data_IF_318427948382
#
_entry.id   IF_318427948382
#
_cell.length_a   1.000
_cell.length_b   1.000
_cell.length_c   1.000
_cell.angle_alpha   90.00
_cell.angle_beta   90.00
_cell.angle_gamma   90.00
#
_symmetry.space_group_name_H-M   'P 1'
#
loop_
_entity.id
_entity.type
_entity.pdbx_description
1 polymer ?
#
# COMPACT_ATOMS: atom_id res chain seq x y z
N UNK A 1 -46.05 41.74 -55.34
CA UNK A 1 -45.06 40.57 -55.18
C UNK A 1 -45.08 40.30 -53.69
N UNK A 2 -45.80 39.29 -53.24
CA UNK A 2 -46.06 38.56 -52.18
C UNK A 2 -45.03 37.44 -52.01
N UNK A 3 -44.42 37.80 -51.04
CA UNK A 3 -43.10 36.45 -50.21
C UNK A 3 -43.90 35.69 -49.47
N UNK A 4 -44.47 34.49 -49.70
CA UNK A 4 -44.95 33.57 -48.50
C UNK A 4 -44.40 32.82 -47.88
N UNK A 5 -44.43 33.43 -46.65
CA UNK A 5 -43.17 33.23 -45.62
C UNK A 5 -44.36 31.60 -44.96
N UNK A 6 -44.18 30.73 -45.78
CA UNK A 6 -44.70 29.45 -44.86
C UNK A 6 -43.26 28.33 -44.31
N UNK A 7 -42.54 27.72 -43.21
CA UNK A 7 -41.76 27.21 -42.82
C UNK A 7 -41.78 27.23 -41.48
N UNK A 8 -42.60 26.58 -40.54
CA UNK A 8 -43.17 26.24 -39.45
C UNK A 8 -41.16 25.47 -38.96
N UNK A 9 -40.61 25.69 -38.58
CA UNK A 9 -39.43 25.17 -37.91
C UNK A 9 -39.94 24.40 -37.11
N UNK A 10 -39.89 23.59 -36.85
CA UNK A 10 -40.39 22.03 -36.16
C UNK A 10 -39.22 21.86 -35.84
N UNK A 11 -38.68 22.39 -34.42
CA UNK A 11 -37.49 22.08 -33.85
C UNK A 11 -37.69 20.38 -33.22
N UNK A 12 -37.45 19.46 -33.91
CA UNK A 12 -37.41 18.29 -34.24
C UNK A 12 -36.99 18.10 -32.66
N UNK A 13 -37.70 17.84 -31.34
CA UNK A 13 -36.92 17.82 -29.85
C UNK A 13 -36.00 16.12 -29.88
N UNK A 14 -35.09 15.87 -29.47
CA UNK A 14 -34.18 14.83 -29.56
C UNK A 14 -35.49 13.66 -28.90
N UNK A 15 -35.80 12.60 -29.32
CA UNK A 15 -36.24 11.82 -28.76
C UNK A 15 -35.31 10.88 -27.61
N UNK A 16 -35.36 11.59 -26.02
CA UNK A 16 -33.91 10.74 -25.22
C UNK A 16 -34.89 9.12 -25.38
N UNK A 17 -33.83 8.12 -25.66
CA UNK A 17 -34.02 6.75 -25.25
C UNK A 17 -34.42 6.35 -23.94
N UNK A 18 -35.92 5.94 -23.62
CA UNK A 18 -36.39 5.59 -22.48
C UNK A 18 -35.36 4.13 -21.87
N UNK A 19 -34.28 3.69 -22.49
CA UNK A 19 -33.51 2.43 -22.41
C UNK A 19 -32.32 3.21 -21.59
N UNK A 20 -31.61 2.50 -20.85
CA UNK A 20 -30.43 2.88 -20.10
C UNK A 20 -29.27 2.53 -20.80
N UNK A 21 -28.75 3.22 -21.32
CA UNK A 21 -27.45 3.15 -21.57
C UNK A 21 -26.03 1.83 -21.06
N UNK A 22 -26.38 1.39 -19.50
CA UNK A 22 -25.74 0.84 -18.88
C UNK A 22 -26.46 -0.46 -19.00
N UNK A 23 -25.94 -1.80 -19.44
CA UNK A 23 -25.93 -3.01 -18.91
C UNK A 23 -25.24 -3.89 -17.55
N UNK A 24 -26.02 -4.14 -16.84
CA UNK A 24 -25.15 -4.81 -15.29
C UNK A 24 -24.67 -6.36 -15.52
N UNK A 25 -25.53 -6.63 -16.19
CA UNK A 25 -25.35 -8.50 -16.99
C UNK A 25 -24.13 -9.09 -17.10
N UNK A 26 -23.58 -7.80 -18.36
CA UNK A 26 -22.26 -8.04 -18.99
C UNK A 26 -21.32 -7.75 -18.09
N UNK A 27 -21.20 -6.33 -17.45
CA UNK A 27 -19.90 -5.96 -16.15
C UNK A 27 -19.80 -6.85 -15.65
N UNK A 28 -20.90 -7.53 -14.85
CA UNK A 28 -21.12 -9.21 -14.04
C UNK A 28 -20.04 -10.17 -14.27
N UNK A 29 -20.55 -10.52 -15.72
CA UNK A 29 -19.63 -11.30 -16.09
C UNK A 29 -18.82 -11.21 -16.53
N UNK A 30 -18.19 -9.86 -16.77
CA UNK A 30 -16.34 -9.49 -17.38
C UNK A 30 -16.24 -9.49 -15.92
N UNK A 31 -16.00 -8.77 -15.01
CA UNK A 31 -16.07 -9.03 -13.34
C UNK A 31 -15.69 -9.91 -12.67
N UNK A 32 -16.37 -11.01 -12.77
CA UNK A 32 -15.85 -12.30 -12.55
C UNK A 32 -15.44 -13.13 -13.22
N UNK A 33 -14.71 -12.63 -14.68
CA UNK A 33 -13.86 -13.31 -15.40
C UNK A 33 -12.72 -13.15 -15.43
N UNK A 34 -12.59 -11.59 -14.68
CA UNK A 34 -11.24 -11.48 -14.28
C UNK A 34 -11.20 -11.73 -13.42
N UNK A 35 -11.64 -11.68 -12.08
CA UNK A 35 -10.97 -11.97 -10.94
C UNK A 35 -10.97 -13.60 -10.68
N UNK A 36 -11.55 -14.58 -11.38
CA UNK A 36 -11.41 -15.66 -11.57
C UNK A 36 -9.66 -16.09 -12.33
N UNK A 37 -9.72 -15.14 -13.45
CA UNK A 37 -8.09 -15.06 -13.97
C UNK A 37 -7.13 -14.97 -12.84
N UNK A 38 -7.63 -13.55 -12.45
CA UNK A 38 -6.73 -13.08 -11.33
C UNK A 38 -6.39 -14.02 -9.91
N UNK A 39 -7.20 -14.87 -9.74
CA UNK A 39 -6.83 -15.55 -8.67
C UNK A 39 -5.92 -16.49 -9.09
N UNK A 40 -6.40 -17.19 -10.30
CA UNK A 40 -5.45 -18.27 -10.95
C UNK A 40 -4.07 -17.76 -10.83
N UNK A 41 -3.95 -16.59 -11.65
CA UNK A 41 -2.16 -16.25 -12.06
C UNK A 41 -1.93 -15.79 -10.88
N UNK A 42 -2.65 -15.41 -9.48
CA UNK A 42 -2.23 -15.20 -8.42
C UNK A 42 -1.22 -15.87 -7.56
N UNK A 43 -2.17 -17.66 -7.81
CA UNK A 43 -1.57 -18.29 -7.35
C UNK A 43 -0.69 -19.51 -8.13
N UNK A 44 -0.52 -19.34 -8.98
CA UNK A 44 0.43 -19.54 -10.03
C UNK A 44 1.92 -18.50 -9.48
N UNK A 45 1.59 -17.70 -9.58
CA UNK A 45 2.87 -16.48 -9.06
C UNK A 45 3.07 -16.32 -7.98
N UNK A 46 2.42 -17.09 -6.68
CA UNK A 46 2.69 -17.37 -5.42
C UNK A 46 3.35 -18.80 -5.61
N UNK A 47 3.26 -20.03 -6.44
CA UNK A 47 3.69 -21.06 -6.19
C UNK A 47 5.35 -20.88 -7.21
N UNK A 48 5.33 -20.28 -8.05
CA UNK A 48 6.33 -19.80 -8.91
C UNK A 48 7.16 -19.28 -7.77
N UNK A 49 6.82 -18.11 -7.14
CA UNK A 49 7.97 -17.39 -6.14
C UNK A 49 8.05 -18.46 -4.84
N UNK A 50 7.49 -18.78 -3.88
CA UNK A 50 7.82 -19.97 -3.61
C UNK A 50 9.35 -20.85 -3.51
N UNK A 51 9.31 -21.13 -5.24
CA UNK A 51 10.38 -21.71 -5.76
C UNK A 51 11.77 -20.96 -5.76
N UNK A 52 11.89 -19.79 -5.41
CA UNK A 52 12.59 -19.27 -5.76
C UNK A 52 13.25 -18.48 -3.82
N UNK A 53 12.34 -18.82 -3.09
CA UNK A 53 12.51 -18.74 -1.51
C UNK A 53 13.19 -20.01 -0.95
N UNK A 54 14.67 -19.98 -0.68
CA UNK A 54 15.35 -20.79 0.47
C UNK A 54 14.63 -20.83 1.98
N UNK A 55 14.93 -21.79 2.68
CA UNK A 55 14.68 -21.18 3.72
C UNK A 55 16.19 -21.68 5.11
N UNK A 56 17.08 -22.45 3.79
CA UNK A 56 18.44 -22.58 4.08
C UNK A 56 19.64 -20.75 3.37
N UNK A 57 19.91 -20.58 4.86
CA UNK A 57 20.76 -19.41 3.98
C UNK A 57 21.97 -19.17 3.07
N UNK A 58 21.90 -18.47 2.01
CA UNK A 58 22.49 -17.59 1.36
C UNK A 58 21.98 -18.65 -0.35
N UNK A 59 21.57 -19.35 -0.21
CA UNK A 59 20.38 -19.97 -1.27
C UNK A 59 19.39 -19.56 -1.58
N UNK A 60 18.87 -18.70 -1.15
CA UNK A 60 17.47 -17.84 -1.48
C UNK A 60 18.13 -16.79 -2.77
N UNK A 61 16.87 -16.68 -3.44
CA UNK A 61 17.63 -15.50 -4.75
C UNK A 61 17.31 -14.24 -3.59
N UNK A 62 18.26 -13.08 -3.98
CA UNK A 62 18.16 -11.66 -3.94
C UNK A 62 16.93 -11.06 -3.63
N UNK A 63 16.61 -10.08 -2.10
CA UNK A 63 15.64 -9.72 -2.12
C UNK A 63 15.00 -8.20 -3.44
N UNK A 64 16.04 -8.22 -3.90
CA UNK A 64 16.11 -7.44 -5.40
C UNK A 64 15.21 -7.84 -6.50
N UNK A 65 15.70 -8.94 -6.26
CA UNK A 65 15.23 -10.07 -7.58
C UNK A 65 14.17 -10.37 -7.18
N UNK A 66 13.55 -11.05 -6.19
CA UNK A 66 12.28 -11.04 -6.08
C UNK A 66 11.21 -10.35 -5.88
N UNK A 67 11.84 -8.85 -5.20
CA UNK A 67 10.86 -7.93 -5.59
C UNK A 67 10.33 -7.24 -7.53
N UNK A 68 11.77 -7.49 -8.02
CA UNK A 68 11.44 -7.10 -9.54
C UNK A 68 10.66 -8.33 -10.30
N UNK A 69 10.71 -9.52 -10.15
CA UNK A 69 9.88 -10.19 -10.39
C UNK A 69 8.53 -10.88 -10.56
N UNK A 70 8.14 -10.33 -8.79
CA UNK A 70 7.09 -9.93 -8.57
C UNK A 70 6.51 -9.12 -8.97
N UNK A 71 6.95 -7.76 -9.57
CA UNK A 71 6.32 -6.61 -9.61
C UNK A 71 6.37 -7.25 -11.03
N UNK A 72 6.78 -7.37 -12.17
CA UNK A 72 6.90 -7.59 -13.34
C UNK A 72 5.52 -8.97 -14.02
N UNK A 73 5.74 -9.64 -12.32
CA UNK A 73 4.26 -10.57 -12.36
C UNK A 73 2.90 -10.23 -12.17
N UNK A 74 2.92 -9.24 -11.31
CA UNK A 74 1.63 -8.23 -11.11
C UNK A 74 1.22 -7.26 -11.98
N UNK A 75 1.85 -7.07 -12.93
CA UNK A 75 1.84 -6.36 -14.46
C UNK A 75 0.67 -7.10 -15.15
N UNK A 76 1.52 -8.63 -15.53
CA UNK A 76 1.00 -9.60 -16.07
C UNK A 76 -0.18 -9.80 -16.24
N UNK A 77 -0.21 -10.31 -14.49
CA UNK A 77 -1.96 -10.59 -13.58
C UNK A 77 -2.54 -9.68 -14.26
N UNK A 78 -2.54 -8.07 -13.83
CA UNK A 78 -3.20 -6.96 -14.69
C UNK A 78 -3.41 -7.01 -15.74
N UNK A 79 -2.72 -7.53 -17.05
CA UNK A 79 -2.74 -7.26 -18.01
C UNK A 79 -4.07 -8.29 -18.58
N UNK A 80 -3.44 -9.92 -18.04
CA UNK A 80 -4.63 -10.37 -19.13
C UNK A 80 -5.53 -10.99 -17.85
N UNK A 81 -5.97 -10.73 -17.33
CA UNK A 81 -7.01 -10.03 -16.43
C UNK A 81 -7.95 -9.43 -16.76
N UNK A 82 -7.53 -8.31 -16.95
CA UNK A 82 -8.39 -7.21 -17.56
C UNK A 82 -8.76 -7.59 -19.48
N UNK A 83 -7.66 -8.35 -19.54
CA UNK A 83 -7.94 -8.52 -21.43
C UNK A 83 -9.53 -9.05 -21.31
N UNK A 84 -9.12 -10.03 -20.65
CA UNK A 84 -10.24 -11.20 -20.85
C UNK A 84 -11.38 -10.62 -19.98
N UNK A 85 -11.35 -10.16 -18.97
CA UNK A 85 -12.33 -9.32 -18.34
C UNK A 85 -13.83 -8.50 -19.38
N UNK A 86 -12.67 -7.24 -19.99
CA UNK A 86 -13.14 -6.19 -20.65
C UNK A 86 -13.88 -6.89 -21.59
N UNK A 87 -13.00 -8.27 -22.53
CA UNK A 87 -13.49 -8.76 -23.69
C UNK A 87 -14.44 -9.40 -23.54
N UNK A 88 -14.58 -10.51 -22.65
CA UNK A 88 -16.21 -10.98 -22.49
C UNK A 88 -17.14 -9.87 -22.15
N UNK A 89 -17.29 -8.92 -21.29
CA UNK A 89 -17.83 -7.86 -21.04
C UNK A 89 -18.44 -7.15 -22.56
N UNK A 90 -17.51 -6.92 -23.64
CA UNK A 90 -18.01 -6.41 -24.53
C UNK A 90 -18.60 -7.76 -25.33
N UNK A 91 -18.64 -8.79 -25.55
CA UNK A 91 -19.14 -10.12 -26.00
C UNK A 91 -20.30 -10.35 -25.25
N UNK A 92 -20.79 -10.18 -24.22
CA UNK A 92 -22.03 -10.05 -24.03
C UNK A 92 -23.12 -9.33 -23.66
N UNK A 93 -22.88 -8.35 -24.16
CA UNK A 93 -23.72 -6.77 -24.22
C UNK A 93 -24.14 -6.76 -25.57
N UNK A 94 -25.86 -6.45 -25.16
CA UNK A 94 -26.77 -6.59 -26.15
C UNK A 94 -26.33 -5.51 -27.66
N UNK A 95 -26.59 -5.85 -28.83
CA UNK A 95 -26.43 -5.13 -29.46
C UNK A 95 -27.08 -3.28 -29.82
N UNK A 96 -26.73 -2.55 -29.94
CA UNK A 96 -27.78 -0.81 -29.83
C UNK A 96 -27.79 -0.86 -31.61
N UNK A 97 -29.24 -1.62 -32.52
CA UNK A 97 -29.40 -0.85 -33.44
C UNK A 97 -29.04 0.69 -34.25
N UNK A 98 -29.97 1.29 -33.20
CA UNK A 98 -30.03 2.86 -33.59
C UNK A 98 -29.02 3.60 -32.97
N UNK A 99 -28.34 3.51 -32.55
CA UNK A 99 -27.20 4.06 -32.16
C UNK A 99 -25.96 4.41 -32.89
N UNK A 100 -25.83 5.92 -33.12
CA UNK A 100 -24.48 6.16 -34.08
C UNK A 100 -23.13 4.95 -33.54
N UNK A 101 -22.15 4.62 -34.26
CA UNK A 101 -21.09 3.90 -34.21
C UNK A 101 -20.04 4.77 -33.12
N UNK A 102 -19.96 5.91 -32.89
CA UNK A 102 -18.94 6.64 -32.37
C UNK A 102 -19.40 5.87 -30.73
N UNK A 103 -20.63 6.36 -30.30
CA UNK A 103 -21.49 6.54 -29.33
C UNK A 103 -21.65 4.71 -28.60
N UNK A 104 -21.65 3.88 -29.84
CA UNK A 104 -21.69 2.57 -29.23
C UNK A 104 -19.93 2.27 -29.30
N UNK A 105 -19.13 2.77 -29.50
CA UNK A 105 -17.37 2.58 -29.18
C UNK A 105 -16.96 3.25 -27.84
N UNK A 106 -17.51 4.19 -27.77
CA UNK A 106 -17.52 5.18 -25.97
C UNK A 106 -18.32 4.48 -24.91
N UNK A 107 -19.50 3.59 -25.29
CA UNK A 107 -19.86 2.76 -24.33
C UNK A 107 -19.16 1.39 -24.55
N UNK A 108 -19.06 1.29 -24.92
CA UNK A 108 -18.29 -0.59 -25.11
C UNK A 108 -16.71 -0.05 -24.40
N UNK A 109 -16.37 0.81 -24.80
CA UNK A 109 -15.03 1.06 -23.67
C UNK A 109 -15.46 1.43 -21.92
N UNK A 110 -16.36 2.37 -21.80
CA UNK A 110 -17.27 2.29 -20.36
C UNK A 110 -17.60 1.09 -19.99
N UNK A 111 -18.30 -0.04 -20.45
CA UNK A 111 -18.55 -1.56 -19.94
C UNK A 111 -17.45 -1.83 -19.79
N UNK A 112 -16.62 -2.11 -20.09
CA UNK A 112 -15.07 -2.74 -20.36
C UNK A 112 -14.60 -1.94 -18.48
N UNK A 113 -14.62 -0.77 -18.49
CA UNK A 113 -13.81 0.02 -17.32
C UNK A 113 -15.00 -0.15 -16.19
N UNK A 114 -15.96 -0.39 -16.49
CA UNK A 114 -16.88 -0.52 -15.45
C UNK A 114 -16.78 -2.06 -14.80
N UNK A 115 -16.37 -2.95 -15.52
CA UNK A 115 -16.42 -4.07 -15.14
C UNK A 115 -15.04 -4.37 -14.35
N UNK A 116 -13.93 -3.83 -14.90
CA UNK A 116 -12.71 -4.07 -14.36
C UNK A 116 -12.64 -3.34 -12.92
N UNK A 117 -13.19 -1.70 -13.29
CA UNK A 117 -13.05 -1.29 -11.45
C UNK A 117 -14.05 -1.90 -10.60
N UNK A 118 -15.13 -2.36 -11.07
CA UNK A 118 -15.85 -3.62 -10.15
C UNK A 118 -15.17 -5.01 -9.72
N UNK A 119 -13.90 -5.62 -10.97
CA UNK A 119 -13.34 -6.45 -10.09
C UNK A 119 -12.26 -6.27 -9.21
N UNK A 120 -11.69 -4.69 -9.76
CA UNK A 120 -10.30 -4.29 -8.80
C UNK A 120 -11.18 -3.83 -7.29
N UNK A 121 -12.25 -3.84 -6.80
CA UNK A 121 -13.15 -2.88 -5.96
C UNK A 121 -13.09 -4.17 -5.36
N UNK A 122 -13.44 -5.34 -5.75
CA UNK A 122 -13.70 -6.91 -5.23
C UNK A 122 -12.22 -7.45 -4.54
N UNK A 123 -11.58 -7.38 -5.26
CA UNK A 123 -9.85 -8.02 -5.21
C UNK A 123 -9.39 -7.47 -4.04
N UNK A 124 -9.44 -5.92 -4.43
CA UNK A 124 -8.98 -5.00 -3.12
C UNK A 124 -9.15 -5.33 -1.27
N UNK A 125 -10.75 -5.37 -1.64
CA UNK A 125 -11.40 -5.68 -0.46
C UNK A 125 -11.12 -6.99 0.38
N UNK A 126 -11.70 -8.25 -0.98
CA UNK A 126 -10.85 -9.17 -0.25
C UNK A 126 -9.56 -9.19 0.27
N UNK A 127 -8.18 -8.40 -0.34
CA UNK A 127 -7.11 -8.70 0.62
C UNK A 127 -7.32 -7.63 1.63
N UNK A 128 -7.86 -6.50 1.67
CA UNK A 128 -7.68 -5.59 3.03
C UNK A 128 -8.22 -6.49 3.89
N UNK A 129 -9.28 -7.57 3.82
CA UNK A 129 -10.28 -8.39 4.85
C UNK A 129 -9.30 -8.88 5.18
N UNK A 130 -8.32 -9.74 4.79
CA UNK A 130 -7.45 -10.82 4.69
C UNK A 130 -6.86 -10.77 5.56
N UNK A 131 -6.14 -9.58 5.41
CA UNK A 131 -4.83 -9.03 6.30
C UNK A 131 -5.42 -8.64 7.48
N UNK A 132 -6.48 -8.00 7.62
CA UNK A 132 -7.73 -7.91 9.23
C UNK A 132 -7.19 -8.61 9.80
N UNK A 133 -8.04 -10.43 9.32
CA UNK A 133 -8.23 -11.18 10.06
C UNK A 133 -6.91 -11.96 10.81
N UNK A 134 -5.34 -11.58 10.09
CA UNK A 134 -4.46 -12.27 10.31
C UNK A 134 -3.62 -11.26 11.38
N UNK A 135 -4.15 -9.85 11.26
CA UNK A 135 -3.60 -8.93 12.42
C UNK A 135 -4.26 -9.02 13.42
N UNK A 136 -5.47 -9.62 13.93
CA UNK A 136 -6.05 -10.07 14.87
C UNK A 136 -5.15 -11.38 15.87
N UNK A 137 -4.50 -12.36 15.28
CA UNK A 137 -3.87 -13.54 15.38
C UNK A 137 -2.23 -12.98 16.09
N UNK A 138 -2.02 -12.11 16.21
CA UNK A 138 -0.50 -11.41 17.09
C UNK A 138 0.71 -11.13 16.04
N UNK A 139 1.14 -10.13 16.58
CA UNK A 139 2.55 -9.51 15.77
C UNK A 139 3.53 -10.43 15.09
N UNK A 140 3.78 -11.48 15.44
CA UNK A 140 4.94 -12.20 15.19
C UNK A 140 4.86 -12.42 13.68
N UNK A 141 3.84 -12.78 13.24
CA UNK A 141 3.96 -12.93 11.49
C UNK A 141 3.57 -11.66 10.77
N UNK A 142 4.31 -10.77 11.20
CA UNK A 142 3.78 -9.37 10.18
C UNK A 142 5.05 -9.57 9.06
N UNK A 143 6.47 -10.48 9.50
CA UNK A 143 7.70 -10.44 8.56
C UNK A 143 6.91 -11.30 7.00
N UNK A 144 6.47 -12.39 7.17
CA UNK A 144 6.01 -13.26 5.89
C UNK A 144 5.28 -12.62 4.89
N UNK A 145 4.01 -12.53 5.39
CA UNK A 145 2.71 -12.20 4.85
C UNK A 145 2.93 -10.62 4.02
N UNK A 146 3.43 -9.59 4.91
CA UNK A 146 3.51 -8.52 4.08
C UNK A 146 4.30 -8.09 2.75
N UNK A 147 5.38 -9.45 2.36
CA UNK A 147 5.92 -8.96 1.30
C UNK A 147 5.64 -9.95 -0.14
N UNK A 148 4.31 -11.07 0.42
CA UNK A 148 4.00 -11.68 -0.97
C UNK A 148 3.10 -10.78 -1.67
N UNK A 149 1.98 -10.37 -1.33
CA UNK A 149 1.31 -9.13 -1.65
C UNK A 149 0.84 -7.88 -0.90
N UNK A 150 0.96 -6.83 -2.22
CA UNK A 150 1.08 -5.38 -2.44
C UNK A 150 -0.01 -5.37 -1.53
N UNK A 151 0.65 -4.85 0.09
CA UNK A 151 0.00 -4.26 1.42
C UNK A 151 0.08 -3.38 0.74
N UNK A 152 -0.57 -1.91 0.47
CA UNK A 152 -0.11 -0.30 0.88
C UNK A 152 -0.29 0.35 1.24
N UNK A 153 -1.23 -0.03 2.27
CA UNK A 153 -1.61 1.45 3.42
C UNK A 153 -1.26 0.30 4.91
N UNK A 154 -1.31 -0.51 5.45
CA UNK A 154 -2.11 -0.98 6.87
C UNK A 154 -0.70 -0.88 7.91
N UNK A 155 0.47 -1.23 7.33
CA UNK A 155 1.65 -1.62 8.24
C UNK A 155 2.41 -0.96 9.07
N UNK A 156 2.24 0.84 8.55
CA UNK A 156 3.43 1.76 9.30
C UNK A 156 2.79 2.33 10.23
N UNK A 157 1.74 1.74 10.68
CA UNK A 157 0.69 2.90 11.27
C UNK A 157 0.47 2.58 12.82
N UNK A 158 0.46 1.34 13.22
CA UNK A 158 0.00 0.61 14.15
C UNK A 158 1.39 0.32 15.55
N UNK A 159 2.35 0.48 15.60
CA UNK A 159 3.49 0.48 16.41
C UNK A 159 3.59 1.86 17.14
N UNK A 160 3.08 2.92 16.45
CA UNK A 160 3.75 4.56 17.26
C UNK A 160 2.36 4.90 18.05
N UNK A 161 1.10 3.54 18.47
CA UNK A 161 0.23 4.24 19.32
C UNK A 161 -0.08 4.02 21.13
N UNK A 162 1.34 3.00 21.39
CA UNK A 162 0.94 2.78 22.92
C UNK A 162 2.18 3.54 23.63
N UNK A 163 2.30 4.62 23.34
CA UNK A 163 2.27 5.31 24.55
C UNK A 163 2.05 7.23 24.18
N UNK A 164 0.93 7.78 24.74
CA UNK A 164 0.38 9.06 24.70
C UNK A 164 1.74 9.07 26.04
N UNK A 165 2.45 9.67 26.22
CA UNK A 165 2.61 10.66 26.89
C UNK A 165 3.71 11.73 25.90
N UNK A 166 2.96 13.09 26.04
CA UNK A 166 3.29 14.31 24.77
C UNK A 166 4.76 14.68 25.05
N UNK A 167 5.29 14.36 24.12
CA UNK A 167 6.87 15.38 24.03
C UNK A 167 7.06 16.35 24.47
N UNK A 168 6.08 17.60 24.73
CA UNK A 168 6.28 18.37 25.56
C UNK A 168 6.66 18.16 26.97
N UNK A 169 5.75 17.34 27.66
CA UNK A 169 5.72 16.56 29.12
C UNK A 169 6.76 16.17 29.26
N UNK A 170 7.42 14.99 28.45
CA UNK A 170 8.93 14.77 28.28
C UNK A 170 10.04 15.52 28.28
N UNK A 171 10.17 16.63 27.59
CA UNK A 171 10.92 18.11 27.38
C UNK A 171 11.20 18.84 28.76
N UNK A 172 10.09 19.29 29.51
CA UNK A 172 9.87 19.80 30.61
C UNK A 172 10.01 19.24 31.68
N UNK A 173 9.76 18.11 31.79
CA UNK A 173 10.38 17.23 33.01
C UNK A 173 11.82 16.61 32.77
N UNK A 174 12.55 16.95 31.78
CA UNK A 174 13.73 16.55 31.86
C UNK A 174 14.68 18.26 32.26
N UNK A 175 14.24 19.33 31.70
CA UNK A 175 14.80 20.84 31.65
C UNK A 175 14.62 20.56 33.56
N UNK A 176 13.62 20.03 33.87
CA UNK A 176 12.99 20.34 35.24
C UNK A 176 14.46 19.19 36.22
N UNK A 177 14.43 18.48 35.49
CA UNK A 177 15.28 17.47 36.04
C UNK A 177 17.05 17.73 35.98
N UNK A 178 17.18 18.32 35.16
CA UNK A 178 18.02 19.03 34.46
C UNK A 178 18.57 20.48 35.65
N UNK A 179 17.38 21.31 35.95
CA UNK A 179 17.72 22.24 37.08
C UNK A 179 17.68 22.09 38.25
N UNK A 180 16.82 20.99 39.27
CA UNK A 180 17.40 20.41 40.24
C UNK A 180 18.25 19.74 40.66
N UNK A 181 19.38 18.93 39.53
CA UNK A 181 20.13 18.19 39.55
C UNK A 181 21.05 17.81 40.96
N UNK A 182 21.10 17.52 42.04
CA UNK A 182 21.74 17.81 43.16
C UNK A 182 23.33 17.47 42.80
N UNK A 183 24.50 18.30 43.26
CA UNK A 183 25.82 18.60 43.21
C UNK A 183 26.38 17.62 43.48
N UNK A 184 25.18 16.47 44.57
CA UNK A 184 26.08 15.05 45.10
C UNK A 184 25.46 13.97 44.25
N UNK A 185 25.22 14.09 43.03
CA UNK A 185 24.61 12.84 42.10
C UNK A 185 24.89 11.41 42.66
N UNK A 186 26.22 11.39 43.51
CA UNK A 186 26.54 9.84 44.24
C UNK A 186 25.70 9.03 45.37
N UNK A 187 25.53 10.76 46.36
CA UNK A 187 24.52 10.25 47.06
C UNK A 187 23.09 9.96 46.62
N UNK A 188 22.78 10.72 45.69
CA UNK A 188 21.18 10.37 45.38
C UNK A 188 21.01 8.90 44.68
N UNK A 189 21.97 8.82 43.83
CA UNK A 189 21.93 7.31 43.08
C UNK A 189 21.98 6.34 44.51
N UNK A 190 22.56 6.33 45.59
CA UNK A 190 22.33 5.22 46.41
C UNK A 190 21.05 5.84 47.47
N UNK A 191 20.10 6.50 47.68
CA UNK A 191 19.11 7.30 48.70
C UNK A 191 18.02 7.12 47.91
N UNK A 192 17.48 7.14 46.48
CA UNK A 192 16.71 6.49 45.85
C UNK A 192 16.88 6.02 44.36
N UNK A 193 16.90 4.62 44.49
CA UNK A 193 17.36 3.56 43.15
C UNK A 193 15.96 4.31 42.03
N UNK A 194 14.49 4.26 42.50
CA UNK A 194 13.54 4.49 41.35
C UNK A 194 14.08 5.81 40.65
N UNK A 195 13.76 6.98 41.62
CA UNK A 195 13.94 8.46 41.13
C UNK A 195 15.32 8.63 40.02
N UNK A 196 16.64 7.94 40.63
CA UNK A 196 17.85 7.74 39.55
C UNK A 196 17.40 7.39 38.22
N UNK A 197 16.65 6.06 38.28
CA UNK A 197 16.42 5.36 36.76
C UNK A 197 15.25 6.24 35.84
N UNK A 198 14.57 6.67 36.65
CA UNK A 198 13.69 7.57 36.04
C UNK A 198 14.38 8.67 35.22
N UNK A 199 15.40 9.31 36.08
CA UNK A 199 15.93 10.50 35.43
C UNK A 199 16.98 10.42 34.40
N UNK A 200 17.48 8.91 34.38
CA UNK A 200 18.45 8.21 33.60
C UNK A 200 17.20 7.83 32.23
N UNK A 201 16.38 7.50 32.31
CA UNK A 201 15.31 6.94 31.58
C UNK A 201 15.01 8.49 30.37
N UNK A 202 14.24 9.25 31.47
CA UNK A 202 14.27 10.71 30.55
C UNK A 202 15.30 11.53 30.01
N UNK A 203 16.53 11.37 30.53
CA UNK A 203 18.30 11.22 29.44
C UNK A 203 18.09 10.63 28.29
N UNK A 204 18.15 9.92 28.55
CA UNK A 204 18.23 8.65 27.22
C UNK A 204 16.62 9.09 26.19
N UNK A 205 15.31 9.43 26.54
CA UNK A 205 14.22 9.95 25.91
C UNK A 205 14.93 11.10 25.42
N UNK A 206 15.41 11.92 25.76
CA UNK A 206 16.14 13.29 25.72
C UNK A 206 17.04 13.54 24.61
N UNK A 207 17.76 12.52 24.54
CA UNK A 207 19.25 12.16 23.67
C UNK A 207 18.25 11.63 22.03
N UNK A 208 17.51 10.52 22.66
CA UNK A 208 17.18 10.00 21.40
C UNK A 208 16.57 10.98 20.35
N UNK A 209 15.63 12.08 20.89
CA UNK A 209 14.84 13.24 20.14
C UNK A 209 16.10 14.25 19.88
N UNK A 210 16.86 14.69 20.67
CA UNK A 210 17.96 15.73 20.13
C UNK A 210 19.06 15.00 19.27
N UNK A 211 19.02 13.95 19.26
CA UNK A 211 19.97 13.06 18.45
C UNK A 211 21.25 12.50 19.24
N UNK A 212 21.30 13.46 20.15
CA UNK A 212 22.91 12.87 21.14
C UNK A 212 22.61 12.81 22.69
N UNK A 213 23.27 12.45 23.97
CA UNK A 213 23.15 12.74 24.82
C UNK A 213 24.39 13.92 24.90
N UNK A 214 23.83 15.20 25.80
CA UNK A 214 24.66 16.22 26.02
C UNK A 214 25.91 15.46 27.01
N UNK A 215 27.03 15.97 27.00
CA UNK A 215 27.90 16.03 27.78
C UNK A 215 28.52 16.03 29.33
N UNK A 216 27.59 16.63 30.13
CA UNK A 216 26.80 17.52 31.09
C UNK A 216 26.22 15.83 31.92
N UNK A 217 25.41 15.13 30.72
CA UNK A 217 24.48 14.42 30.77
C UNK A 217 25.43 12.94 31.15
N UNK A 218 26.12 12.85 30.37
CA UNK A 218 26.87 11.64 29.90
C UNK A 218 27.94 11.85 31.62
N UNK A 219 28.48 12.93 31.93
CA UNK A 219 29.13 12.65 33.16
C UNK A 219 28.39 12.44 34.72
N UNK A 220 26.98 12.89 34.55
CA UNK A 220 26.17 12.50 35.43
C UNK A 220 25.52 10.73 34.97
N UNK A 221 25.79 10.23 33.91
CA UNK A 221 25.00 9.02 33.80
C UNK A 221 26.62 8.22 34.29
N UNK A 222 27.93 8.53 33.94
CA UNK A 222 28.62 7.85 34.39
C UNK A 222 29.22 7.67 36.04
N UNK A 223 28.60 9.26 36.92
CA UNK A 223 28.57 9.26 37.78
C UNK A 223 27.28 8.10 38.55
N UNK A 224 26.26 7.92 38.01
CA UNK A 224 25.42 7.07 38.69
C UNK A 224 26.39 5.78 38.43
N UNK A 225 26.34 5.31 37.26
CA UNK A 225 26.93 3.95 37.04
C UNK A 225 28.02 3.60 37.41
N UNK A 226 29.21 4.86 38.17
CA UNK A 226 29.93 4.44 38.71
C UNK A 226 29.58 3.87 40.54
N UNK A 227 28.53 4.59 40.86
CA UNK A 227 28.56 4.63 42.40
C UNK A 227 27.65 3.18 42.42
N UNK A 228 26.60 2.80 41.62
CA UNK A 228 25.99 1.25 41.57
C UNK A 228 26.98 0.37 41.19
N UNK A 229 27.60 0.20 40.25
CA UNK A 229 28.39 -0.75 40.21
C UNK A 229 29.83 -1.18 40.96
N UNK A 230 30.61 -0.05 41.29
CA UNK A 230 31.52 0.13 42.23
C UNK A 230 32.92 0.63 41.33
N UNK A 231 32.82 0.67 39.78
CA UNK A 231 33.37 0.84 38.85
C UNK A 231 34.22 2.37 39.18
N UNK A 232 35.87 2.20 38.78
CA UNK A 232 36.21 3.25 38.25
C UNK A 232 35.71 4.72 37.64
N UNK A 233 35.67 5.68 37.69
CA UNK A 233 35.24 6.64 37.01
C UNK A 233 35.58 6.84 35.61
N UNK A 234 36.63 6.71 35.09
CA UNK A 234 37.02 6.10 33.67
C UNK A 234 36.31 5.10 33.48
N UNK A 235 35.83 3.68 33.59
CA UNK A 235 35.80 2.46 33.78
C UNK A 235 33.99 2.85 33.38
N UNK A 236 33.79 3.65 34.36
CA UNK A 236 31.96 4.19 34.04
C UNK A 236 31.66 4.93 32.84
N UNK A 237 32.17 5.96 32.74
CA UNK A 237 32.31 7.10 31.44
C UNK A 237 32.38 5.62 30.38
N UNK A 238 33.76 4.70 30.30
CA UNK A 238 33.80 4.00 28.96
C UNK A 238 32.75 2.81 28.98
N UNK A 239 31.67 2.57 29.69
CA UNK A 239 30.65 1.90 29.86
C UNK A 239 29.36 2.80 29.29
N UNK A 240 29.41 3.94 29.43
CA UNK A 240 28.31 5.06 29.29
C UNK A 240 28.66 5.17 27.63
N UNK A 241 29.53 5.38 27.31
CA UNK A 241 29.78 5.38 25.75
C UNK A 241 29.15 4.12 24.77
N UNK A 242 30.23 2.70 25.39
CA UNK A 242 29.73 1.97 24.94
C UNK A 242 28.05 1.58 24.87
N UNK A 243 27.50 1.78 25.55
CA UNK A 243 25.66 1.90 25.98
C UNK A 243 25.16 2.70 24.67
N UNK A 244 26.09 3.71 24.87
CA UNK A 244 24.89 5.15 23.82
C UNK A 244 25.38 4.82 22.54
N UNK A 245 26.64 4.10 22.24
CA UNK A 245 26.49 3.53 20.99
C UNK A 245 26.27 2.61 20.32
N UNK A 246 25.40 1.61 21.56
CA UNK A 246 24.79 0.40 21.12
C UNK A 246 23.37 0.77 20.48
N UNK A 247 23.14 2.14 21.36
CA UNK A 247 21.47 2.72 21.01
C UNK A 247 21.74 3.47 19.62
N UNK A 248 22.95 4.11 19.88
CA UNK A 248 22.95 4.58 18.14
C UNK A 248 22.71 3.99 17.31
N UNK A 249 23.37 2.64 17.10
CA UNK A 249 24.14 1.73 16.08
C UNK A 249 22.24 1.10 15.50
N UNK A 250 21.48 0.65 16.97
CA UNK A 250 20.19 0.05 16.87
C UNK A 250 19.30 1.18 16.11
N UNK A 251 19.18 2.55 16.96
CA UNK A 251 18.86 3.70 15.72
C UNK A 251 18.53 3.18 14.60
N UNK A 252 20.73 3.73 14.00
CA UNK A 252 20.44 3.91 12.62
C UNK A 252 20.29 2.67 11.85
N UNK A 253 20.22 1.40 12.40
CA UNK A 253 19.36 -0.14 12.03
C UNK A 253 17.89 0.00 11.71
N UNK A 254 17.09 0.98 12.85
CA UNK A 254 16.21 0.91 12.94
C UNK A 254 15.82 1.90 11.59
N UNK A 255 15.94 3.14 11.17
CA UNK A 255 15.98 4.31 10.37
C UNK A 255 16.16 3.76 9.17
N UNK A 256 17.11 3.24 8.76
CA UNK A 256 17.67 2.19 7.77
C UNK A 256 16.12 1.15 6.86
N UNK A 257 16.20 0.44 8.27
CA UNK A 257 14.86 -0.77 7.73
C UNK A 257 13.13 0.00 7.72
N UNK A 258 13.11 1.22 7.81
CA UNK A 258 12.28 2.34 7.14
C UNK A 258 12.31 2.96 6.61
N UNK A 259 13.61 3.13 5.99
CA UNK A 259 13.89 4.19 4.80
C UNK A 259 13.82 2.95 3.39
N UNK A 260 14.53 1.49 3.83
CA UNK A 260 14.37 0.32 2.55
C UNK A 260 12.89 -0.12 3.43
N UNK A 261 11.83 -0.10 3.56
CA UNK A 261 10.42 -0.28 4.06
C UNK A 261 9.63 1.18 3.37
N UNK A 262 10.01 2.38 3.33
CA UNK A 262 9.40 3.82 2.63
C UNK A 262 9.98 3.44 1.22
N UNK A 263 11.12 3.32 0.72
CA UNK A 263 11.36 3.09 -0.55
C UNK A 263 10.47 1.99 -1.37
N UNK A 264 10.37 0.68 -0.93
CA UNK A 264 9.65 -0.56 -1.25
C UNK A 264 8.63 -0.26 -0.97
N UNK A 265 7.77 0.43 -0.25
CA UNK A 265 6.00 0.85 -0.39
C UNK A 265 5.65 1.74 -1.28
N UNK A 266 7.13 3.02 -1.68
CA UNK A 266 6.60 4.09 -2.57
C UNK A 266 6.46 2.86 -3.80
N UNK A 267 7.69 2.79 -4.02
CA UNK A 267 7.64 1.67 -5.63
C UNK A 267 6.70 1.08 -6.21
N UNK A 268 6.31 0.09 -5.25
CA UNK A 268 4.69 -0.96 -5.25
C UNK A 268 3.96 -0.33 -5.23
N UNK A 269 3.49 1.24 -4.74
CA UNK A 269 2.67 1.90 -5.18
C UNK A 269 2.32 2.94 -6.02
N UNK A 270 3.78 3.11 -6.42
CA UNK A 270 3.83 4.11 -7.79
C UNK A 270 3.76 3.06 -9.03
N UNK A 271 4.00 1.61 -8.67
CA UNK A 271 3.97 0.51 -9.97
C UNK A 271 2.85 -0.25 -9.61
N UNK A 272 2.15 -0.20 -8.74
CA UNK A 272 0.60 -0.38 -8.68
C UNK A 272 -0.41 0.47 -9.45
N UNK A 273 -0.06 1.86 -9.49
CA UNK A 273 -0.81 2.68 -10.04
C UNK A 273 -1.08 2.55 -11.25
N UNK A 274 0.46 2.67 -11.71
CA UNK A 274 0.38 2.41 -13.15
C UNK A 274 0.02 1.25 -13.48
N UNK A 275 0.17 0.00 -13.06
CA UNK A 275 -0.65 -0.70 -13.74
C UNK A 275 -1.83 -1.36 -13.26
N UNK A 276 -2.46 -0.65 -12.59
CA UNK A 276 -4.12 -0.71 -12.31
C UNK A 276 -4.17 0.10 -13.40
N UNK A 277 -3.73 1.89 -13.94
CA UNK A 277 -4.13 2.62 -15.02
C UNK A 277 -4.04 1.81 -16.34
N UNK A 278 -3.45 0.83 -16.61
CA UNK A 278 -2.89 0.69 -17.96
C UNK A 278 -3.84 -1.34 -18.15
N UNK A 279 -4.59 -1.81 -16.94
CA UNK A 279 -5.44 -2.35 -16.73
C UNK A 279 -6.89 -2.34 -16.92
N UNK A 280 -6.99 -0.82 -16.45
CA UNK A 280 -8.27 -0.41 -17.15
C UNK A 280 -8.23 0.56 -18.40
N UNK A 281 -6.95 0.74 -18.96
CA UNK A 281 -7.02 0.53 -20.58
C UNK A 281 -7.49 -0.02 -21.41
N UNK A 282 -6.76 -1.43 -21.18
CA UNK A 282 -6.65 -2.74 -21.77
C UNK A 282 -8.02 -3.71 -21.47
N UNK A 283 -8.39 -3.22 -20.21
CA UNK A 283 -10.26 -3.71 -20.13
C UNK A 283 -11.28 -2.75 -20.99
N UNK A 284 -10.86 -1.53 -21.25
CA UNK A 284 -11.82 -0.55 -22.31
C UNK A 284 -11.79 -0.81 -23.26
N UNK A 285 -10.00 -1.17 -24.05
CA UNK A 285 -9.89 -1.73 -25.41
C UNK A 285 -10.49 -2.81 -25.48
N UNK A 286 -10.49 -4.15 -24.67
CA UNK A 286 -10.61 -5.39 -25.19
C UNK A 286 -12.02 -5.58 -25.29
N UNK A 287 -12.84 -4.65 -24.20
CA UNK A 287 -14.38 -4.41 -24.75
C UNK A 287 -14.70 -3.94 -25.84
N UNK A 288 -14.11 -2.68 -26.63
CA UNK A 288 -14.27 -2.31 -27.61
C UNK A 288 -14.50 -3.19 -28.81
N UNK A 289 -12.76 -4.39 -28.69
CA UNK A 289 -13.05 -5.10 -29.72
C UNK A 289 -13.85 -6.83 -29.54
N UNK A 290 -14.09 -6.65 -28.23
CA UNK A 290 -15.26 -7.92 -28.14
C UNK A 290 -16.50 -7.24 -28.93
N UNK A 291 -17.16 -6.17 -28.70
CA UNK A 291 -18.34 -5.45 -28.49
C UNK A 291 -18.04 -5.19 -30.08
N UNK A 292 -17.40 -5.14 -30.64
CA UNK A 292 -17.33 -4.43 -32.22
C UNK A 292 -17.23 -5.94 -32.99
N UNK A 293 -16.55 -6.89 -32.73
CA UNK A 293 -16.99 -8.59 -33.03
C UNK A 293 -18.50 -9.28 -32.99
N UNK A 294 -19.38 -8.74 -31.56
CA UNK A 294 -20.51 -9.51 -31.54
C UNK A 294 -21.44 -8.57 -33.03
N UNK A 295 -21.15 -6.93 -32.87
CA UNK A 295 -21.57 -6.13 -33.59
C UNK A 295 -21.93 -6.83 -35.27
N UNK A 296 -20.43 -7.11 -35.51
CA UNK A 296 -20.62 -8.06 -37.08
C UNK A 296 -20.79 -9.43 -37.18
N UNK A 297 -20.87 -10.01 -36.30
CA UNK A 297 -21.62 -10.99 -36.76
C UNK A 297 -23.02 -11.27 -36.62
N UNK A 298 -23.57 -10.05 -35.40
CA UNK A 298 -25.05 -10.02 -36.14
C UNK A 298 -25.69 -9.35 -37.17
N UNK A 299 -24.87 -8.34 -37.64
CA UNK A 299 -25.16 -7.46 -39.24
C UNK A 299 -24.67 -8.96 -40.52
N UNK A 300 -23.77 -9.82 -40.10
CA UNK A 300 -23.98 -10.74 -40.94
C UNK A 300 -25.00 -11.93 -41.26
N UNK A 301 -25.50 -12.47 -40.13
CA UNK A 301 -27.23 -13.02 -39.62
C UNK A 301 -28.36 -12.05 -40.50
N UNK A 302 -28.21 -10.91 -40.50
CA UNK A 302 -29.38 -10.14 -40.89
C UNK A 302 -29.44 -10.02 -42.38
N UNK A 303 -28.25 -9.67 -42.79
CA UNK A 303 -27.86 -9.62 -44.30
C UNK A 303 -28.14 -11.10 -45.03
N UNK A 304 -28.90 -10.98 -46.11
CA UNK A 304 -29.72 -12.17 -46.75
C UNK A 304 -28.17 -12.53 -47.42
N UNK A 305 -28.42 -14.17 -47.63
CA UNK A 305 -27.47 -15.03 -48.39
C UNK A 305 -27.99 -14.57 -49.81
N UNK A 306 -27.66 -13.34 -50.70
CA UNK A 306 -28.10 -13.69 -52.18
C UNK A 306 -26.81 -14.55 -52.65
#
# INVERSE_FOLDING_TARGET
MSVSMTGSGEVATPVESSKSAMTWGPIFGGAAAAIGVTLILLLLGSGLGLTMVSPWSGQSSSLGTLGVTAAIWLVLVQWLSSALGGYITGRLRTKWAAVHTDEVFFRDTAHGFLSWALATVFVAGFLASSLTSLAGAGAQAVGAAAQAVGSTATAAGTAAASSATSPVDLSTSYFTDALLRPDQARAAATSNDAAATSEVSRILLNGAAAGQVPEDDKAYLATIVSSRTGLSEADARTRVDTVLKRIDDAKVATQKAADEARKAASTTALLGSLSLLVGAFIASAAAAFGGSQRDEEEDLLVRPRI
#
